data_IF_287277945571
#
_entry.id   IF_287277945571
#
_cell.length_a   1.000
_cell.length_b   1.000
_cell.length_c   1.000
_cell.angle_alpha   90.00
_cell.angle_beta   90.00
_cell.angle_gamma   90.00
#
_symmetry.space_group_name_H-M   'P 1'
#
loop_
_entity.id
_entity.type
_entity.pdbx_description
1 polymer ?
#
# COMPACT_ATOMS: atom_id res chain seq x y z
N UNK A 1 14.83 12.78 -5.49
CA UNK A 1 13.80 12.29 -6.56
C UNK A 1 12.84 11.97 -6.35
N UNK A 2 11.78 11.46 -7.52
CA UNK A 2 10.24 10.69 -7.46
C UNK A 2 10.35 9.61 -6.89
N UNK A 3 11.63 8.38 -7.01
CA UNK A 3 11.96 7.20 -6.14
C UNK A 3 12.12 7.30 -5.13
N UNK A 4 12.63 8.06 -4.46
CA UNK A 4 12.61 8.12 -3.62
C UNK A 4 11.66 8.49 -2.33
N UNK A 5 10.41 9.68 -3.14
CA UNK A 5 9.50 9.80 -2.43
C UNK A 5 8.55 8.18 -2.13
N UNK A 6 8.73 7.73 -3.23
CA UNK A 6 7.89 6.40 -3.27
C UNK A 6 8.25 5.32 -2.42
N UNK A 7 9.54 5.30 -2.37
CA UNK A 7 10.17 4.31 -1.24
C UNK A 7 9.78 4.47 0.10
N UNK A 8 9.32 6.21 0.83
CA UNK A 8 8.92 6.46 1.73
C UNK A 8 7.78 6.16 2.20
N UNK A 9 6.64 6.48 1.15
CA UNK A 9 4.92 6.25 1.13
C UNK A 9 4.95 4.11 1.17
N UNK A 10 6.11 3.56 0.61
CA UNK A 10 6.15 1.83 0.78
C UNK A 10 6.53 1.81 2.25
N UNK A 11 7.64 2.56 2.42
CA UNK A 11 7.99 1.93 4.17
C UNK A 11 7.26 2.19 5.35
N UNK A 12 6.14 3.20 5.16
CA UNK A 12 4.97 4.13 5.66
C UNK A 12 3.85 3.76 5.84
N UNK A 13 3.69 2.70 4.63
CA UNK A 13 2.42 1.93 4.63
C UNK A 13 2.70 0.70 5.47
N UNK A 14 3.99 0.10 5.15
CA UNK A 14 4.27 -1.36 5.75
C UNK A 14 4.13 -1.45 7.44
N UNK A 15 4.94 -0.09 8.03
CA UNK A 15 4.97 0.24 8.82
C UNK A 15 3.04 0.32 10.09
N UNK A 16 2.84 1.10 8.92
CA UNK A 16 1.27 1.16 9.50
C UNK A 16 0.64 -0.11 9.20
N UNK A 17 0.70 -1.48 8.52
CA UNK A 17 0.28 -2.70 8.54
C UNK A 17 0.59 -3.42 9.56
N UNK A 18 2.55 -3.31 9.99
CA UNK A 18 2.76 -4.07 10.84
C UNK A 18 2.14 -3.78 12.38
N UNK A 19 2.20 -2.53 12.52
CA UNK A 19 1.82 -2.19 13.84
C UNK A 19 0.17 -2.09 14.40
N UNK A 20 -0.47 -1.48 13.00
CA UNK A 20 -1.96 -0.75 13.35
C UNK A 20 -2.77 -1.57 11.78
N UNK A 21 -2.47 -3.01 11.57
CA UNK A 21 -3.34 -3.71 10.05
C UNK A 21 -4.85 -3.31 10.17
N UNK A 22 -5.54 -2.78 11.61
CA UNK A 22 -6.97 -3.18 11.12
C UNK A 22 -7.38 -1.40 11.63
N UNK A 23 -6.28 -0.70 11.33
CA UNK A 23 -7.00 1.04 11.66
C UNK A 23 -7.75 1.21 9.98
N UNK A 24 -8.35 2.06 10.05
CA UNK A 24 -9.06 2.55 8.71
C UNK A 24 -7.97 3.34 8.09
N UNK A 25 -7.26 4.28 9.24
CA UNK A 25 -6.26 4.83 8.54
C UNK A 25 -5.04 3.85 7.49
N UNK A 26 -5.28 2.58 8.11
CA UNK A 26 -4.19 1.46 7.42
C UNK A 26 -4.89 1.24 5.48
N UNK A 27 -6.14 0.92 5.59
CA UNK A 27 -6.90 0.63 4.89
C UNK A 27 -6.91 1.81 3.59
N UNK A 28 -6.87 3.03 4.06
CA UNK A 28 -6.69 3.90 3.36
C UNK A 28 -5.51 4.76 2.98
N UNK A 29 -4.65 4.10 3.25
CA UNK A 29 -3.29 4.07 2.94
C UNK A 29 -2.71 2.98 1.79
N UNK A 30 -3.37 1.91 1.91
CA UNK A 30 -3.19 0.83 0.67
C UNK A 30 -2.89 1.60 -0.88
N UNK A 31 -4.08 2.18 -1.04
CA UNK A 31 -3.75 2.41 -2.81
C UNK A 31 -2.89 3.51 -2.49
N UNK A 32 -2.11 4.13 -1.88
CA UNK A 32 -0.71 4.93 -1.95
C UNK A 32 0.07 4.05 -2.51
N UNK A 33 0.36 3.17 -1.22
CA UNK A 33 1.19 2.30 -1.45
C UNK A 33 1.43 1.42 -2.59
N UNK A 34 0.27 0.90 -3.35
CA UNK A 34 -0.16 0.35 -4.73
C UNK A 34 0.32 1.05 -5.70
N UNK A 35 -0.03 2.59 -5.90
CA UNK A 35 0.31 3.51 -6.93
C UNK A 35 1.97 3.83 -7.03
N UNK A 36 2.54 3.63 -5.74
CA UNK A 36 3.96 4.14 -5.54
C UNK A 36 4.51 2.65 -6.17
N UNK A 37 4.17 1.53 -5.55
CA UNK A 37 4.71 0.73 -6.60
C UNK A 37 4.55 0.32 -8.37
N UNK A 38 3.65 0.80 -8.50
CA UNK A 38 3.18 1.10 -10.20
C UNK A 38 4.07 2.16 -10.63
N UNK A 39 4.66 3.27 -10.14
CA UNK A 39 5.67 4.51 -10.11
C UNK A 39 6.62 4.28 -10.41
N UNK A 40 7.04 2.70 -9.26
CA UNK A 40 8.64 2.54 -9.38
C UNK A 40 9.13 1.17 -10.51
N UNK A 41 7.81 0.48 -11.31
CA UNK A 41 7.57 -0.25 -11.74
C UNK A 41 7.66 -1.58 -11.37
N UNK A 42 7.44 -1.61 -10.23
CA UNK A 42 7.48 -2.70 -8.88
C UNK A 42 5.88 -3.36 -9.41
N UNK A 43 5.71 -4.05 -10.45
CA UNK A 43 3.80 -4.47 -10.62
C UNK A 43 3.84 -5.78 -10.21
N UNK A 44 4.56 -6.41 -9.73
CA UNK A 44 3.95 -7.62 -8.80
C UNK A 44 3.82 -7.41 -7.11
N UNK A 45 4.26 -6.17 -6.71
CA UNK A 45 4.02 -5.51 -5.70
C UNK A 45 3.00 -5.13 -5.75
N UNK A 46 2.47 -4.15 -6.60
CA UNK A 46 1.43 -3.46 -7.05
C UNK A 46 -0.14 -4.14 -6.85
N UNK A 47 0.49 -5.05 -7.73
CA UNK A 47 -0.60 -6.51 -7.86
C UNK A 47 -0.96 -7.26 -6.45
N UNK A 48 -0.13 -7.25 -5.36
CA UNK A 48 -0.42 -7.94 -3.96
C UNK A 48 -1.11 -7.20 -3.33
N UNK A 49 -0.81 -5.83 -3.40
CA UNK A 49 -1.64 -4.16 -2.78
C UNK A 49 -2.85 -4.42 -3.25
N UNK A 50 -3.27 -4.52 -4.80
CA UNK A 50 -4.47 -4.67 -5.29
C UNK A 50 -5.47 -5.83 -4.48
N UNK A 51 -5.07 -7.15 -4.50
CA UNK A 51 -5.58 -8.01 -3.71
C UNK A 51 -5.80 -8.37 -2.22
N UNK A 52 -4.98 -7.11 -2.02
CA UNK A 52 -5.44 -6.91 -0.40
C UNK A 52 -5.97 -5.92 -0.30
N UNK A 53 -6.49 -4.92 -0.96
CA UNK A 53 -7.63 -3.78 -1.05
C UNK A 53 -8.58 -4.28 -1.36
N UNK A 54 -9.17 -5.28 -2.65
CA UNK A 54 -10.08 -6.15 -2.99
C UNK A 54 -10.88 -6.82 -2.02
N UNK A 55 -9.62 -7.69 -0.85
CA UNK A 55 -10.49 -8.51 -0.12
C UNK A 55 -10.92 -7.97 1.22
N UNK A 56 -10.29 -6.46 1.63
CA UNK A 56 -11.07 -5.66 2.69
C UNK A 56 -11.72 -5.19 2.55
N UNK A 57 -12.34 -4.67 0.95
CA UNK A 57 -13.82 -4.07 0.18
C UNK A 57 -14.77 -5.28 0.59
N UNK A 58 -14.35 -6.68 0.78
CA UNK A 58 -15.51 -7.55 1.01
C UNK A 58 -16.25 -7.37 1.77
N UNK A 59 -15.81 -7.04 3.18
CA UNK A 59 -15.56 -7.45 3.92
C UNK A 59 -16.99 -5.86 4.78
N UNK A 60 -17.25 -5.22 4.23
CA UNK A 60 -18.46 -4.27 4.48
C UNK A 60 -19.64 -4.08 3.47
#
# INVERSE_FOLDING_TARGET
SARGAWVAVVNRVEGMLRNYPDTQATRDALPLMENAYRQMQLNAQADKVAKIIASNSKNT
#
